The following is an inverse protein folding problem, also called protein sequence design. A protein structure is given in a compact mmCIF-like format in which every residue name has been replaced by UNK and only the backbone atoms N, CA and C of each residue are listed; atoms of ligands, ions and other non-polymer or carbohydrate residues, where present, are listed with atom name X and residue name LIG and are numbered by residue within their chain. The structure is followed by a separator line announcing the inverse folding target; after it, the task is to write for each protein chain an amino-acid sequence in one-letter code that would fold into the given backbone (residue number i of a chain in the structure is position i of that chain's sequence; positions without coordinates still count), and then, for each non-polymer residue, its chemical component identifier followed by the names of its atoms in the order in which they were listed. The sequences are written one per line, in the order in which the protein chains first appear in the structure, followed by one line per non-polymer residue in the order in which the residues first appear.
data_IF_941716271233
#
_entry.id   IF_941716271233
#
_cell.length_a   1.000
_cell.length_b   1.000
_cell.length_c   1.000
_cell.angle_alpha   90.00
_cell.angle_beta   90.00
_cell.angle_gamma   90.00
#
_symmetry.space_group_name_H-M   'P 1'
#
loop_
_entity.id
_entity.type
_entity.pdbx_description
1 polymer ?
#
# COMPACT_ATOMS: atom_id res chain seq x y z
N UNK A 1 10.45 16.00 -15.26
CA UNK A 1 11.78 15.34 -14.00
C UNK A 1 11.22 16.50 -13.32
N UNK A 2 10.80 15.36 -12.30
CA UNK A 2 9.99 15.61 -10.89
C UNK A 2 10.99 15.52 -9.79
N UNK A 3 11.07 16.10 -8.50
CA UNK A 3 12.03 16.06 -7.61
C UNK A 3 11.15 15.68 -6.08
N UNK A 4 11.55 14.77 -5.68
CA UNK A 4 10.90 13.91 -4.58
C UNK A 4 11.94 14.16 -3.56
N UNK A 5 11.43 13.85 -2.07
CA UNK A 5 12.06 14.13 -1.22
C UNK A 5 11.93 12.73 0.21
N UNK A 6 11.93 12.27 0.60
CA UNK A 6 12.24 11.96 2.31
C UNK A 6 12.88 11.86 3.27
N UNK A 7 12.89 12.42 4.40
CA UNK A 7 13.28 12.66 5.41
C UNK A 7 14.67 13.81 5.00
N UNK A 8 15.97 13.48 4.75
CA UNK A 8 17.16 13.86 4.34
C UNK A 8 17.20 13.78 2.88
N UNK A 9 16.84 12.56 1.82
CA UNK A 9 16.83 12.27 0.87
C UNK A 9 16.00 12.67 -0.16
N UNK A 10 16.85 13.98 -1.46
CA UNK A 10 16.27 14.17 -2.12
C UNK A 10 16.67 13.39 -3.70
N UNK A 11 15.58 12.75 -4.55
CA UNK A 11 15.79 11.74 -5.51
C UNK A 11 15.30 13.11 -6.91
N UNK A 12 16.08 13.10 -8.08
CA UNK A 12 15.18 13.86 -9.26
C UNK A 12 14.33 12.28 -9.80
N UNK A 13 13.53 12.14 -10.34
CA UNK A 13 12.88 10.97 -10.93
C UNK A 13 12.00 11.43 -12.20
N UNK A 14 12.17 10.23 -13.34
CA UNK A 14 10.69 10.61 -13.91
C UNK A 14 9.35 11.10 -13.63
N UNK A 15 8.59 11.44 -14.18
CA UNK A 15 7.72 11.74 -13.49
C UNK A 15 6.63 11.21 -13.81
N UNK A 16 6.73 10.06 -14.54
CA UNK A 16 5.93 8.95 -14.71
C UNK A 16 5.93 7.73 -13.44
N UNK A 17 7.10 8.06 -13.01
CA UNK A 17 7.39 7.25 -11.61
C UNK A 17 7.11 7.84 -10.34
N UNK A 18 6.88 9.16 -9.98
CA UNK A 18 6.16 10.11 -8.84
C UNK A 18 5.43 9.41 -8.42
N UNK A 19 4.01 8.88 -9.07
CA UNK A 19 2.78 8.26 -8.02
C UNK A 19 3.67 7.00 -7.53
N UNK A 20 4.94 6.17 -8.02
CA UNK A 20 5.18 5.43 -7.23
C UNK A 20 5.92 5.63 -5.43
N UNK A 21 6.72 6.65 -5.87
CA UNK A 21 7.42 7.19 -4.93
C UNK A 21 6.38 7.64 -3.90
N UNK A 22 5.32 8.42 -4.29
CA UNK A 22 4.83 8.75 -3.22
C UNK A 22 3.75 7.80 -2.35
N UNK A 23 3.92 7.12 -3.29
CA UNK A 23 3.18 5.14 -2.39
C UNK A 23 4.52 5.02 -1.27
N UNK A 24 5.82 5.11 -1.61
CA UNK A 24 6.50 4.44 -1.01
C UNK A 24 7.02 5.46 -0.22
N UNK A 25 5.98 6.60 0.17
CA UNK A 25 6.76 7.50 0.98
C UNK A 25 7.27 9.15 0.75
N UNK A 26 7.61 9.09 -0.28
CA UNK A 26 8.62 10.10 -0.66
C UNK A 26 7.18 11.66 -1.10
N UNK A 27 7.63 12.80 -0.66
CA UNK A 27 6.68 14.14 -0.94
C UNK A 27 7.48 14.53 -2.45
N UNK A 28 6.19 14.71 -2.81
CA UNK A 28 6.74 15.89 -4.23
C UNK A 28 7.08 16.79 -3.54
N UNK A 29 8.19 17.53 -4.57
CA UNK A 29 8.72 18.76 -4.27
C UNK A 29 8.96 19.76 -4.92
N UNK A 30 8.36 21.05 -5.50
CA UNK A 30 8.39 22.25 -6.43
C UNK A 30 10.03 22.52 -6.59
N UNK A 31 10.01 23.72 -7.41
CA UNK A 31 11.54 23.94 -7.91
C UNK A 31 11.76 24.95 -6.70
N UNK A 32 10.68 25.54 -6.25
CA UNK A 32 10.85 26.27 -4.92
C UNK A 32 11.34 25.74 -3.57
N UNK A 33 11.42 24.12 -2.98
CA UNK A 33 11.92 23.08 -2.41
C UNK A 33 10.59 23.38 -1.67
N UNK A 34 9.40 23.65 -1.97
CA UNK A 34 7.86 23.45 -1.27
C UNK A 34 7.53 21.99 -1.63
N UNK A 35 6.89 21.71 -0.64
CA UNK A 35 6.10 20.18 -0.48
C UNK A 35 4.69 20.45 -1.41
N UNK A 36 4.83 20.11 -2.96
CA UNK A 36 3.99 20.24 -3.64
C UNK A 36 2.65 18.59 -2.93
N UNK A 37 2.81 17.70 -2.84
CA UNK A 37 2.05 16.09 -2.48
C UNK A 37 2.97 15.59 -1.23
N UNK A 38 2.51 14.90 -0.56
CA UNK A 38 3.25 14.57 0.44
C UNK A 38 2.18 12.57 -0.07
N UNK A 39 3.83 12.07 0.32
CA UNK A 39 3.56 10.60 0.31
C UNK A 39 2.72 9.91 1.18
N UNK A 40 1.73 9.29 0.93
CA UNK A 40 1.24 8.48 1.88
C UNK A 40 1.60 7.31 2.25
N UNK A 41 2.47 7.11 2.95
CA UNK A 41 2.93 5.28 3.16
C UNK A 41 1.66 5.08 4.19
N UNK A 42 0.92 3.81 3.60
CA UNK A 42 0.08 2.84 4.69
C UNK A 42 0.85 2.79 5.48
N UNK A 43 0.30 3.83 6.65
CA UNK A 43 0.94 3.59 8.22
C UNK A 43 0.70 1.87 8.67
N UNK A 44 1.62 1.30 10.34
CA UNK A 44 1.57 -0.08 10.50
C UNK A 44 -0.60 -0.14 10.92
N UNK A 45 -1.09 1.40 10.85
CA UNK A 45 -2.32 0.89 11.62
C UNK A 45 -3.39 0.70 10.29
N UNK A 46 -3.17 1.29 9.14
CA UNK A 46 -3.62 1.24 7.92
C UNK A 46 -3.64 -0.49 7.05
N UNK A 47 -2.27 -0.45 7.20
CA UNK A 47 -2.01 -2.15 7.10
C UNK A 47 -2.76 -3.38 8.00
N UNK A 48 -2.66 -2.62 9.21
CA UNK A 48 -3.61 -3.97 10.13
C UNK A 48 -5.08 -3.65 9.91
N UNK A 49 -5.70 -2.88 10.00
CA UNK A 49 -7.37 -3.37 8.93
C UNK A 49 -7.46 -3.39 7.87
N UNK A 50 -6.20 -3.65 6.72
CA UNK A 50 -6.49 -4.23 5.69
C UNK A 50 -6.59 -5.40 6.02
N UNK A 51 -5.39 -6.11 6.65
CA UNK A 51 -5.53 -7.06 7.08
C UNK A 51 -6.48 -8.15 8.09
N UNK A 52 -7.42 -7.11 9.02
CA UNK A 52 -8.39 -7.42 9.76
C UNK A 52 -9.72 -7.67 8.60
N UNK A 53 -9.87 -6.77 7.35
CA UNK A 53 -10.72 -6.81 6.90
C UNK A 53 -10.52 -8.02 5.82
N UNK A 54 -9.27 -8.63 5.55
CA UNK A 54 -9.05 -9.56 4.81
C UNK A 54 -9.33 -10.84 5.18
N UNK A 55 -9.45 -10.91 6.67
CA UNK A 55 -9.33 -12.27 7.16
C UNK A 55 -10.61 -12.21 7.70
N UNK A 56 -11.74 -11.04 8.17
CA UNK A 56 -12.94 -11.17 8.24
C UNK A 56 -13.53 -11.63 6.65
N UNK A 57 -13.28 -11.21 5.51
CA UNK A 57 -13.55 -11.72 4.42
C UNK A 57 -13.44 -13.60 3.88
N UNK A 58 -11.83 -13.31 4.57
CA UNK A 58 -11.60 -15.37 4.73
C UNK A 58 -12.49 -16.07 5.27
N UNK A 59 -12.58 -15.56 6.67
CA UNK A 59 -13.49 -16.11 7.44
C UNK A 59 -15.19 -16.28 6.81
N UNK A 60 -15.88 -15.41 6.24
CA UNK A 60 -17.46 -15.57 5.58
C UNK A 60 -16.88 -16.51 4.55
N UNK A 61 -16.16 -16.33 3.97
CA UNK A 61 -15.96 -17.31 2.72
C UNK A 61 -15.40 -18.54 3.31
N UNK A 62 -15.00 -19.39 4.31
CA UNK A 62 -14.97 -20.30 4.76
C UNK A 62 -16.24 -20.73 5.16
N UNK A 63 -17.07 -20.12 5.99
CA UNK A 63 -18.05 -20.23 6.74
C UNK A 63 -18.98 -21.08 5.40
N UNK A 64 -19.14 -19.91 4.09
CA UNK A 64 -19.98 -20.43 3.03
C UNK A 64 -19.38 -21.26 2.28
N UNK A 65 -18.32 -21.59 2.43
CA UNK A 65 -17.79 -23.02 2.11
C UNK A 65 -18.58 -24.12 2.22
N UNK A 66 -18.72 -25.19 1.36
CA UNK A 66 -19.46 -26.07 1.66
C UNK A 66 -18.26 -26.95 2.32
N UNK A 67 -18.43 -27.92 3.72
CA UNK A 67 -17.71 -28.45 3.82
C UNK A 67 -17.87 -29.80 3.13
N UNK A 68 -16.84 -30.26 2.65
CA UNK A 68 -16.77 -31.26 1.30
C UNK A 68 -16.68 -32.47 2.56
N UNK A 69 -17.53 -33.13 1.94
CA UNK A 69 -17.39 -34.64 3.20
C UNK A 69 -16.17 -35.70 2.70
N UNK A 70 -15.69 -35.62 4.44
CA UNK A 70 -14.07 -36.98 4.11
C UNK A 70 -13.80 -37.54 2.87
N UNK A 71 -13.71 -37.51 2.04
CA UNK A 71 -13.05 -38.70 0.66
C UNK A 71 -13.37 -39.78 1.52
N UNK A 72 -14.07 -40.89 1.39
CA UNK A 72 -13.66 -42.18 1.85
C UNK A 72 -12.37 -42.65 0.70
N UNK A 73 -11.94 -42.66 1.10
CA UNK A 73 -10.56 -43.65 0.44
C UNK A 73 -10.94 -45.04 0.66
N UNK A 74 -10.41 -45.75 -1.08
CA UNK A 74 -11.18 -47.05 -1.27
C UNK A 74 -10.16 -47.82 -0.11
#
# INVERSE_FOLDING_TARGET
MAKVQRANRLLTVPDETVEKYLSDGYNLVGEDGGILRRGVTKNAADLLKELEAAKNRIAELEAKAPKKPPRKEP
#
